data_IF_268631918885
#
_entry.id   IF_268631918885
#
_cell.length_a   1.000
_cell.length_b   1.000
_cell.length_c   1.000
_cell.angle_alpha   90.00
_cell.angle_beta   90.00
_cell.angle_gamma   90.00
#
_symmetry.space_group_name_H-M   'P 1'
#
loop_
_entity.id
_entity.type
_entity.pdbx_description
1 polymer ?
#
# COMPACT_ATOMS: atom_id res chain seq x y z
N UNK A 1 2.44 10.82 -14.68
CA UNK A 1 2.97 9.75 -14.75
C UNK A 1 1.67 9.17 -14.63
N UNK A 2 1.04 8.07 -15.46
CA UNK A 2 -0.16 6.76 -15.44
C UNK A 2 0.49 5.98 -15.05
N UNK A 3 0.49 4.80 -14.43
CA UNK A 3 0.37 3.37 -14.22
C UNK A 3 -1.16 2.67 -14.22
N UNK A 4 -1.08 2.06 -14.86
CA UNK A 4 -2.07 0.82 -14.68
C UNK A 4 -2.07 -0.44 -14.59
N UNK A 5 -3.21 -1.34 -13.69
CA UNK A 5 -3.19 -2.59 -13.20
C UNK A 5 -2.23 -3.26 -12.70
N UNK A 6 -1.77 -3.28 -11.82
CA UNK A 6 -0.89 -4.30 -10.43
C UNK A 6 -2.20 -5.21 -10.34
N UNK A 7 -1.65 -6.30 -10.71
CA UNK A 7 -2.36 -7.48 -10.55
C UNK A 7 -2.79 -8.05 -9.00
N UNK A 8 -2.09 -7.42 -8.44
CA UNK A 8 -1.76 -7.70 -7.28
C UNK A 8 -2.26 -7.52 -5.81
N UNK A 9 -2.90 -8.56 -5.24
CA UNK A 9 -3.78 -8.61 -4.12
C UNK A 9 -3.56 -8.08 -2.70
N UNK A 10 -2.47 -7.62 -2.54
CA UNK A 10 -1.54 -7.28 -1.49
C UNK A 10 -0.39 -5.50 -1.38
N UNK A 11 0.03 -5.46 -0.54
CA UNK A 11 0.82 -4.10 -0.72
C UNK A 11 1.99 -4.61 -0.15
N UNK A 12 2.94 -4.04 -0.87
CA UNK A 12 4.62 -4.39 -0.44
C UNK A 12 5.02 -3.09 0.31
N UNK A 13 5.28 -3.13 1.42
CA UNK A 13 5.80 -2.58 2.01
C UNK A 13 7.38 -2.82 2.12
N UNK A 14 8.50 -1.94 1.53
CA UNK A 14 9.86 -1.94 1.16
C UNK A 14 10.46 -1.12 2.51
N UNK A 15 11.07 -1.15 2.78
CA UNK A 15 12.33 -0.39 3.74
C UNK A 15 13.92 -0.54 2.94
N UNK A 16 13.81 0.71 2.54
CA UNK A 16 15.31 1.20 1.95
C UNK A 16 16.41 1.58 2.81
N UNK A 17 17.61 1.54 2.40
CA UNK A 17 19.00 1.82 3.74
C UNK A 17 19.11 3.54 2.86
N UNK A 18 20.56 3.92 3.32
CA UNK A 18 20.73 5.06 3.10
C UNK A 18 21.11 5.19 1.41
N UNK A 19 21.74 4.16 0.92
CA UNK A 19 22.02 3.89 -0.34
C UNK A 19 20.82 3.71 -1.48
N UNK A 20 19.61 3.25 -0.91
CA UNK A 20 18.00 3.50 -1.72
C UNK A 20 18.09 1.86 -1.90
N UNK A 21 18.90 1.07 -1.30
CA UNK A 21 19.12 -0.63 -1.35
C UNK A 21 17.66 -1.25 -0.47
N UNK A 22 16.97 -1.91 -1.08
CA UNK A 22 15.90 -2.62 -0.28
C UNK A 22 16.50 -3.76 1.02
N UNK A 23 16.38 -3.34 2.39
CA UNK A 23 16.80 -4.16 3.38
C UNK A 23 15.41 -4.86 3.90
N UNK A 24 14.56 -4.71 3.69
CA UNK A 24 13.61 -5.35 3.98
C UNK A 24 11.96 -5.48 2.91
N UNK A 25 11.10 -6.12 2.80
CA UNK A 25 9.91 -6.22 2.67
C UNK A 25 8.90 -7.05 3.16
N UNK A 26 7.40 -6.64 3.52
CA UNK A 26 6.39 -7.26 4.05
C UNK A 26 5.28 -6.80 3.22
N UNK A 27 4.47 -7.99 3.43
CA UNK A 27 3.30 -8.02 2.59
C UNK A 27 2.18 -7.77 3.70
N UNK A 28 1.20 -6.55 3.31
CA UNK A 28 0.30 -6.00 4.03
C UNK A 28 -1.20 -6.91 3.23
N UNK A 29 -2.07 -6.52 3.83
CA UNK A 29 -3.41 -6.72 3.31
C UNK A 29 -3.49 -8.52 2.54
N UNK A 30 -2.95 -9.32 2.80
CA UNK A 30 -2.62 -10.65 2.15
C UNK A 30 -4.42 -11.18 2.30
N UNK A 31 -5.08 -10.98 3.56
CA UNK A 31 -6.54 -11.66 4.14
C UNK A 31 -7.23 -10.74 3.02
N UNK A 32 -6.90 -9.12 2.46
CA UNK A 32 -8.33 -8.26 1.93
C UNK A 32 -8.87 -9.14 1.25
N UNK A 33 -8.31 -10.08 -0.03
CA UNK A 33 -8.89 -10.84 -0.60
C UNK A 33 -9.51 -9.65 -2.04
N UNK A 34 -8.97 -9.08 -2.22
CA UNK A 34 -9.77 -7.82 -3.06
C UNK A 34 -8.24 -7.31 -4.20
N UNK A 35 -8.34 -6.97 -4.87
CA UNK A 35 -7.09 -6.32 -5.39
C UNK A 35 -7.68 -4.78 -5.95
N UNK A 36 -6.10 -4.41 -5.38
CA UNK A 36 -5.57 -2.96 -5.21
C UNK A 36 -5.91 -2.86 -6.46
N UNK A 37 -6.76 -1.74 -7.15
CA UNK A 37 -6.96 -0.58 -8.21
C UNK A 37 -5.68 0.47 -8.10
N UNK A 38 -6.02 1.37 -7.54
CA UNK A 38 -5.08 2.54 -7.18
C UNK A 38 -4.82 2.86 -5.62
N UNK A 39 -3.90 3.55 -5.38
CA UNK A 39 -3.05 3.83 -4.38
C UNK A 39 -2.38 5.22 -4.44
N UNK A 40 -2.66 5.78 -3.42
CA UNK A 40 -2.10 7.29 -3.13
C UNK A 40 -1.83 7.32 -1.73
N UNK A 41 -0.63 8.24 -1.49
CA UNK A 41 -0.45 8.69 0.03
C UNK A 41 -0.44 10.42 0.04
N UNK A 42 -1.33 10.10 1.28
CA UNK A 42 -1.64 11.62 1.35
C UNK A 42 -0.83 12.69 2.42
N UNK A 43 -0.68 13.96 2.54
CA UNK A 43 0.44 14.64 3.06
C UNK A 43 1.09 14.29 4.56
N UNK A 44 -0.15 13.37 5.06
CA UNK A 44 0.08 13.05 6.83
C UNK A 44 0.74 11.68 6.53
N UNK A 45 0.89 11.16 5.50
CA UNK A 45 1.23 9.74 4.93
C UNK A 45 0.60 8.74 4.84
N UNK A 46 -0.58 8.93 4.89
CA UNK A 46 -1.46 7.70 4.81
C UNK A 46 -2.14 7.26 3.69
N UNK A 47 -1.95 6.29 3.42
CA UNK A 47 -2.00 5.43 2.46
C UNK A 47 -3.88 5.08 2.18
N UNK A 48 -4.40 5.85 1.25
CA UNK A 48 -5.65 5.51 0.49
C UNK A 48 -5.73 4.69 -0.38
N UNK A 49 -6.26 3.51 -0.71
CA UNK A 49 -6.69 2.38 -1.95
C UNK A 49 -7.68 2.29 -2.12
N UNK A 50 -7.65 1.86 -3.42
CA UNK A 50 -9.19 1.31 -4.08
C UNK A 50 -8.84 -0.13 -4.73
N UNK A 51 -10.41 -0.31 -4.38
CA UNK A 51 -10.38 -2.31 -4.48
C UNK A 51 -11.14 -2.17 -5.72
N UNK A 52 -10.97 -3.49 -6.58
CA UNK A 52 -12.05 -3.99 -7.23
C UNK A 52 -13.25 -4.15 -7.65
N UNK A 53 -13.65 -3.89 -5.84
CA UNK A 53 -15.32 -4.39 -5.42
C UNK A 53 -15.90 -3.03 -5.27
N UNK A 54 -14.69 -1.59 -5.18
CA UNK A 54 -15.35 -0.57 -5.33
C UNK A 54 -15.58 0.52 -3.89
N UNK A 55 -14.46 -0.48 -2.87
CA UNK A 55 -14.54 -0.22 -1.65
C UNK A 55 -13.07 0.78 -1.77
N UNK A 56 -13.35 1.59 -0.97
CA UNK A 56 -11.89 2.76 -0.59
C UNK A 56 -11.28 2.55 1.29
N UNK A 57 -10.56 2.34 0.98
CA UNK A 57 -9.90 1.96 2.19
C UNK A 57 -8.54 3.23 2.93
N UNK A 58 -8.30 3.01 3.82
CA UNK A 58 -7.37 4.06 4.53
C UNK A 58 -6.37 3.16 5.54
N UNK A 59 -5.19 3.31 5.17
CA UNK A 59 -4.25 2.70 6.24
C UNK A 59 -3.34 4.04 6.63
N UNK A 60 -3.41 3.88 8.32
CA UNK A 60 -3.09 5.13 8.85
C UNK A 60 -1.73 4.37 10.22
N UNK A 61 -1.16 5.21 10.34
CA UNK A 61 -0.34 4.73 11.39
C UNK A 61 -0.68 4.49 12.90
N UNK A 62 -0.86 2.98 13.36
CA UNK A 62 -1.42 3.32 14.29
C UNK A 62 -0.87 3.71 15.55
N UNK A 63 -1.59 4.97 15.92
CA UNK A 63 -1.03 5.89 17.62
C UNK A 63 -1.16 4.29 18.44
N UNK A 64 -0.04 3.49 18.45
CA UNK A 64 0.39 2.65 19.98
C UNK A 64 0.86 3.98 20.73
N UNK A 65 -0.70 4.06 22.01
CA UNK A 65 -0.03 4.80 23.25
C UNK A 65 1.27 3.94 23.65
#
# INVERSE_FOLDING_TARGET
MLAGALILRHLNRVELNEQGEAIAEERLLEDLNQRIRALVQSPEGWIYFSTDRGNIYVLTPNKLN
#
